data_IF_016966113817
#
_entry.id   IF_016966113817
#
_cell.length_a   1.000
_cell.length_b   1.000
_cell.length_c   1.000
_cell.angle_alpha   90.00
_cell.angle_beta   90.00
_cell.angle_gamma   90.00
#
_symmetry.space_group_name_H-M   'P 1'
#
loop_
_entity.id
_entity.type
_entity.pdbx_description
1 polymer ?
#
# COMPACT_ATOMS: atom_id res chain seq x y z
N UNK A 1 -17.95 1.54 -2.91
CA UNK A 1 -17.34 1.96 -3.78
C UNK A 1 -15.81 1.02 -3.94
N UNK A 2 -15.91 0.51 -5.44
CA UNK A 2 -14.70 -0.42 -5.57
C UNK A 2 -13.69 0.50 -5.00
N UNK A 3 -12.44 0.40 -4.33
CA UNK A 3 -11.51 1.08 -4.18
C UNK A 3 -10.07 0.41 -5.27
N UNK A 4 -10.92 -0.66 -6.18
CA UNK A 4 -9.78 -0.73 -7.40
C UNK A 4 -9.99 0.06 -8.66
N UNK A 5 -10.66 0.85 -8.77
CA UNK A 5 -10.80 1.70 -10.25
C UNK A 5 -10.14 2.45 -9.69
N UNK A 6 -9.95 3.50 -8.39
CA UNK A 6 -9.41 4.78 -8.28
C UNK A 6 -7.78 4.33 -8.43
N UNK A 7 -7.55 2.87 -7.59
CA UNK A 7 -6.02 3.32 -8.18
C UNK A 7 -5.28 2.92 -9.66
N UNK A 8 -6.65 2.28 -10.21
CA UNK A 8 -5.89 2.07 -11.92
C UNK A 8 -6.32 3.38 -12.98
N UNK A 9 -7.50 4.48 -12.48
CA UNK A 9 -8.37 5.10 -13.17
C UNK A 9 -7.00 6.41 -13.21
N UNK A 10 -6.43 6.80 -11.78
CA UNK A 10 -5.46 7.64 -11.52
C UNK A 10 -3.64 7.30 -12.08
N UNK A 11 -3.84 6.44 -11.98
CA UNK A 11 -2.13 5.55 -12.18
C UNK A 11 -1.56 6.48 -10.99
N UNK A 12 -2.27 6.17 -9.94
CA UNK A 12 -1.70 6.68 -8.49
C UNK A 12 0.24 6.55 -8.19
N UNK A 13 0.60 5.28 -8.67
CA UNK A 13 2.03 4.80 -8.92
C UNK A 13 2.81 4.50 -9.75
N UNK A 14 2.29 5.61 -10.90
CA UNK A 14 2.98 5.51 -12.08
C UNK A 14 3.71 4.30 -12.61
N UNK A 15 2.77 3.40 -12.62
CA UNK A 15 2.40 2.01 -13.30
C UNK A 15 2.53 2.29 -14.87
N UNK A 16 3.14 1.10 -15.95
CA UNK A 16 3.74 1.34 -16.57
C UNK A 16 4.17 -0.09 -16.76
N UNK A 17 4.65 -0.79 -18.25
CA UNK A 17 4.92 -1.58 -19.19
C UNK A 17 6.21 -2.08 -18.44
N UNK A 18 7.20 -1.60 -17.96
CA UNK A 18 8.59 -1.81 -17.16
C UNK A 18 7.89 -2.24 -15.57
N UNK A 19 6.89 -1.98 -15.03
CA UNK A 19 6.30 -2.47 -13.67
C UNK A 19 6.08 -3.57 -13.25
N UNK A 20 6.41 -4.32 -12.69
CA UNK A 20 5.32 -5.49 -11.71
C UNK A 20 4.48 -5.28 -10.71
N UNK A 21 3.77 -5.26 -10.34
CA UNK A 21 2.81 -5.23 -9.91
C UNK A 21 1.76 -6.61 -9.22
N UNK A 22 1.78 -6.93 -8.11
CA UNK A 22 0.60 -7.85 -7.64
C UNK A 22 -0.62 -7.13 -6.74
N UNK A 23 -1.39 -7.64 -6.76
CA UNK A 23 -2.50 -6.90 -5.49
C UNK A 23 -3.03 -8.43 -5.11
N UNK A 24 -3.35 -8.62 -3.86
CA UNK A 24 -3.84 -9.19 -3.26
C UNK A 24 -4.74 -8.81 -1.70
N UNK A 25 -6.09 -9.46 -1.64
CA UNK A 25 -6.89 -9.76 -0.50
C UNK A 25 -6.86 -10.26 0.48
N UNK A 26 -6.53 -10.05 1.89
CA UNK A 26 -6.63 -10.37 2.74
C UNK A 26 -7.64 -10.50 3.85
N UNK A 27 -7.88 -11.40 4.80
CA UNK A 27 -8.98 -11.19 5.72
C UNK A 27 -7.87 -11.57 7.36
N UNK A 28 -8.10 -10.95 8.38
CA UNK A 28 -7.54 -11.74 9.65
C UNK A 28 -8.28 -13.37 9.64
N UNK A 29 -6.92 -14.06 9.79
CA UNK A 29 -7.40 -15.53 10.26
C UNK A 29 -8.73 -15.24 11.45
N UNK A 30 -8.27 -14.65 12.55
CA UNK A 30 -8.82 -15.03 13.36
C UNK A 30 -10.01 -13.51 13.57
N UNK A 31 -11.14 -13.53 13.30
CA UNK A 31 -11.79 -12.47 13.50
C UNK A 31 -12.05 -12.16 15.15
N UNK A 32 -11.65 -11.52 15.95
CA UNK A 32 -12.13 -10.68 16.90
C UNK A 32 -13.54 -9.84 16.62
N UNK A 33 -14.69 -9.74 17.67
CA UNK A 33 -15.96 -8.91 17.36
C UNK A 33 -15.86 -7.47 16.58
N UNK A 34 -13.97 -6.71 17.16
CA UNK A 34 -13.68 -5.69 15.89
C UNK A 34 -13.47 -5.96 14.85
N UNK A 35 -13.43 -6.72 14.39
CA UNK A 35 -12.47 -7.07 12.52
C UNK A 35 -13.51 -7.96 12.07
N UNK A 36 -14.51 -8.43 12.01
CA UNK A 36 -15.34 -9.54 11.26
C UNK A 36 -16.02 -8.75 10.40
N UNK A 37 -15.37 -9.47 9.15
CA UNK A 37 -15.85 -8.69 7.81
C UNK A 37 -14.92 -7.90 7.29
N UNK A 38 -13.88 -7.61 8.16
CA UNK A 38 -12.62 -7.17 7.08
C UNK A 38 -12.21 -7.67 5.92
N UNK A 39 -11.40 -6.57 5.06
CA UNK A 39 -10.90 -7.17 3.89
C UNK A 39 -9.86 -6.37 3.57
N UNK A 40 -8.77 -6.33 4.01
CA UNK A 40 -7.34 -5.57 3.67
C UNK A 40 -7.02 -5.91 2.14
N UNK A 41 -6.35 -4.81 1.55
CA UNK A 41 -5.35 -4.75 0.21
C UNK A 41 -4.49 -4.11 0.42
N UNK A 42 -3.66 -5.82 -0.44
CA UNK A 42 -2.31 -5.58 0.02
C UNK A 42 -1.19 -5.19 -1.09
N UNK A 43 -0.87 -4.37 -1.85
CA UNK A 43 0.13 -3.93 -3.10
C UNK A 43 1.08 -4.17 -3.14
N UNK A 44 2.05 -4.86 -4.22
CA UNK A 44 3.29 -4.89 -4.19
C UNK A 44 3.52 -4.72 -5.16
N UNK A 45 4.42 -3.54 -5.24
CA UNK A 45 5.29 -3.38 -7.19
C UNK A 45 6.32 -3.23 -6.96
N UNK A 46 7.04 -3.50 -8.32
CA UNK A 46 8.75 -3.59 -8.57
C UNK A 46 8.92 -2.82 -9.39
N UNK A 47 9.09 -1.77 -9.24
CA UNK A 47 9.95 -0.83 -10.57
C UNK A 47 11.16 -1.00 -11.01
N UNK A 48 11.46 -0.35 -12.32
CA UNK A 48 12.93 -1.13 -12.74
C UNK A 48 14.23 -0.22 -11.92
N UNK A 49 13.82 0.41 -11.25
CA UNK A 49 14.95 1.46 -10.47
C UNK A 49 14.44 1.64 -8.86
N UNK A 50 15.39 2.34 -8.41
CA UNK A 50 15.01 2.50 -7.12
C UNK A 50 14.46 4.71 -7.09
N UNK A 51 14.95 5.37 -8.18
CA UNK A 51 14.82 6.36 -8.45
C UNK A 51 13.04 6.08 -9.10
N UNK A 52 12.38 5.15 -9.65
CA UNK A 52 11.37 5.24 -10.69
C UNK A 52 10.37 5.07 -9.05
N UNK A 53 11.06 4.15 -8.42
CA UNK A 53 9.97 3.39 -6.93
C UNK A 53 9.97 4.54 -6.32
N UNK A 54 10.73 5.96 -5.77
CA UNK A 54 10.37 6.77 -4.96
C UNK A 54 9.83 7.90 -5.49
N UNK A 55 9.76 8.01 -7.06
CA UNK A 55 8.86 9.03 -8.13
C UNK A 55 7.62 8.84 -7.49
N UNK A 56 7.70 7.57 -7.85
CA UNK A 56 5.67 6.87 -7.42
C UNK A 56 5.48 6.93 -6.26
N UNK A 57 5.78 6.69 -4.99
CA UNK A 57 5.93 7.15 -3.69
C UNK A 57 5.13 8.66 -3.33
N UNK A 58 6.46 9.43 -3.87
CA UNK A 58 6.49 11.08 -4.20
C UNK A 58 4.88 11.25 -4.19
N UNK A 59 4.75 10.40 -5.40
CA UNK A 59 3.44 11.13 -6.53
C UNK A 59 2.56 10.25 -5.78
N UNK A 60 2.18 9.26 -5.21
CA UNK A 60 1.20 8.72 -4.28
C UNK A 60 0.84 9.87 -2.64
N UNK A 61 1.91 9.55 -2.40
CA UNK A 61 1.79 10.71 -0.94
C UNK A 61 1.31 11.98 -1.33
N UNK A 62 1.90 12.57 -2.08
CA UNK A 62 1.39 13.98 -2.83
C UNK A 62 -0.07 14.20 -3.07
N UNK A 63 -1.18 13.27 -3.94
CA UNK A 63 -2.00 13.29 -4.52
C UNK A 63 -3.15 12.65 -3.42
N UNK A 64 -2.64 11.60 -3.06
CA UNK A 64 -3.52 10.79 -2.23
C UNK A 64 -3.44 10.52 -0.81
N UNK A 65 -2.25 10.78 -0.15
CA UNK A 65 -2.20 11.11 1.36
C UNK A 65 -1.04 11.92 1.82
N UNK A 66 -1.89 13.32 1.47
CA UNK A 66 -1.25 14.35 1.35
C UNK A 66 -1.19 14.70 3.44
N UNK A 67 -2.35 13.91 4.05
CA UNK A 67 -2.04 13.88 5.57
C UNK A 67 -1.70 12.71 6.39
N UNK A 68 -0.16 12.05 5.52
CA UNK A 68 0.21 11.07 6.48
C UNK A 68 1.30 11.33 6.83
N UNK A 69 1.36 10.79 8.16
CA UNK A 69 2.32 10.95 9.15
C UNK A 69 3.85 10.64 8.54
N UNK A 70 4.61 10.95 9.66
CA UNK A 70 6.07 10.54 9.35
C UNK A 70 6.36 9.09 8.68
N UNK A 71 5.53 7.98 9.12
CA UNK A 71 5.92 6.52 8.20
C UNK A 71 4.78 6.42 7.05
N UNK A 72 4.49 7.05 6.64
CA UNK A 72 3.70 7.18 5.27
C UNK A 72 2.95 7.04 5.36
N UNK A 73 1.87 6.65 6.61
CA UNK A 73 0.36 6.42 6.74
C UNK A 73 -0.75 7.35 7.13
N UNK A 74 -1.76 7.00 6.90
CA UNK A 74 -2.85 7.89 7.10
C UNK A 74 -4.44 7.51 7.30
N UNK A 75 -5.37 7.90 7.91
CA UNK A 75 -6.41 7.74 7.82
C UNK A 75 -7.72 8.47 7.26
N UNK A 76 -8.30 7.68 6.43
CA UNK A 76 -9.07 7.78 5.19
C UNK A 76 -10.64 8.33 5.69
N UNK A 77 -11.13 9.10 5.31
CA UNK A 77 -12.72 9.61 5.63
C UNK A 77 -13.69 8.52 6.22
N UNK A 78 -13.80 7.06 5.88
CA UNK A 78 -14.34 6.14 5.83
C UNK A 78 -13.66 5.71 6.99
N UNK A 79 -13.13 5.83 7.79
CA UNK A 79 -12.71 5.46 8.89
C UNK A 79 -11.03 4.32 8.71
N UNK A 80 -10.77 4.02 7.65
CA UNK A 80 -9.98 2.68 7.14
C UNK A 80 -8.64 3.04 7.63
N UNK A 81 -7.54 2.78 7.24
CA UNK A 81 -6.07 3.26 6.98
C UNK A 81 -5.37 2.84 5.72
N UNK A 82 -4.49 3.19 5.31
CA UNK A 82 -3.77 3.57 4.21
C UNK A 82 -2.47 4.12 4.69
N UNK A 83 -1.84 2.79 4.39
CA UNK A 83 -0.22 3.22 4.22
C UNK A 83 0.66 3.18 3.02
N UNK A 84 2.03 3.31 2.75
CA UNK A 84 2.85 2.83 1.98
C UNK A 84 4.54 2.67 2.67
N UNK A 85 5.15 1.87 2.14
CA UNK A 85 6.55 1.70 2.44
C UNK A 85 7.34 0.77 1.05
N UNK A 86 8.52 1.87 0.73
CA UNK A 86 9.23 1.40 0.03
C UNK A 86 10.95 0.81 0.40
N UNK A 87 11.70 0.01 -0.25
CA UNK A 87 12.76 -0.74 -0.22
C UNK A 87 13.42 -0.65 -1.30
N UNK A 88 14.57 -0.15 -1.61
CA UNK A 88 15.01 0.30 -2.96
C UNK A 88 14.27 0.51 -3.80
N UNK A 89 14.02 -0.55 -5.16
CA UNK A 89 12.67 -0.72 -6.46
C UNK A 89 11.13 -1.24 -5.87
N UNK A 90 11.02 -1.77 -4.58
CA UNK A 90 10.23 -2.51 -4.43
C UNK A 90 9.21 -1.50 -3.05
N UNK A 91 7.91 -1.65 -3.70
CA UNK A 91 7.03 -0.23 -3.06
C UNK A 91 5.96 -1.35 -2.14
N UNK A 92 5.68 -1.56 -0.90
CA UNK A 92 4.26 -1.68 -0.48
C UNK A 92 3.04 -0.76 -0.07
N UNK A 93 1.88 -1.50 -0.44
CA UNK A 93 0.55 -0.31 -0.40
C UNK A 93 -0.21 -1.13 0.46
N UNK A 94 -0.70 -0.65 1.49
CA UNK A 94 -2.20 -1.15 2.18
C UNK A 94 -3.21 -0.12 1.98
N UNK A 95 -4.62 -1.10 1.95
CA UNK A 95 -5.42 -0.13 1.65
C UNK A 95 -6.85 -0.91 2.33
N UNK A 96 -7.61 -0.18 3.28
CA UNK A 96 -8.66 -0.29 3.97
C UNK A 96 -8.03 -1.26 4.88
N UNK A 97 -7.13 -0.93 5.60
CA UNK A 97 -7.05 -1.20 6.68
C UNK A 97 -7.59 -1.20 8.49
N UNK A 98 -8.11 -1.73 9.03
CA UNK A 98 -8.88 -1.33 10.44
C UNK A 98 -8.69 -0.88 11.23
N UNK A 99 -7.21 -0.76 11.55
CA UNK A 99 -6.39 0.57 12.23
C UNK A 99 -4.83 0.91 11.79
N UNK A 100 -4.11 1.80 12.38
CA UNK A 100 -2.80 1.93 12.18
C UNK A 100 -1.81 0.84 12.37
N UNK A 101 -2.25 0.27 13.09
CA UNK A 101 -1.17 -1.03 13.83
C UNK A 101 -1.80 -2.08 12.90
N UNK A 102 -2.85 -2.28 11.92
CA UNK A 102 -3.18 -3.90 11.35
C UNK A 102 -2.11 -3.06 9.52
N UNK A 103 -2.18 -1.53 9.30
CA UNK A 103 -1.89 -1.31 8.06
C UNK A 103 -0.10 -1.58 8.46
N UNK A 104 0.66 -0.93 9.50
CA UNK A 104 1.85 -1.43 9.78
C UNK A 104 2.61 -2.87 9.77
N UNK A 105 1.46 -4.17 10.42
CA UNK A 105 1.53 -4.96 10.17
C UNK A 105 1.93 -6.12 9.30
N UNK A 106 0.61 -5.72 8.27
CA UNK A 106 0.62 -5.89 7.01
C UNK A 106 1.78 -5.55 6.40
N UNK A 107 2.60 -4.12 6.47
CA UNK A 107 3.42 -3.63 5.09
C UNK A 107 4.94 -4.22 5.99
N UNK A 108 5.11 -4.64 7.38
CA UNK A 108 5.84 -5.26 7.74
C UNK A 108 6.24 -6.67 7.42
N UNK A 109 5.02 -7.28 7.30
CA UNK A 109 5.09 -8.64 6.82
C UNK A 109 5.48 -9.28 5.98
N UNK A 110 5.58 -8.13 4.42
CA UNK A 110 6.53 -8.29 3.34
C UNK A 110 8.27 -8.38 3.58
N UNK A 111 8.64 -9.42 3.47
CA UNK A 111 10.09 -9.33 3.82
C UNK A 111 10.88 -8.68 2.64
N UNK A 112 10.92 -7.10 2.78
CA UNK A 112 11.92 -6.84 1.54
C UNK A 112 12.85 -6.36 1.61
N UNK A 113 13.48 -8.25 1.55
CA UNK A 113 14.63 -8.41 0.93
C UNK A 113 15.20 -8.12 -0.75
N UNK A 114 15.69 -6.81 -1.01
CA UNK A 114 16.23 -6.89 -2.02
C UNK A 114 16.95 -8.23 -2.37
N UNK A 115 16.57 -9.17 -3.63
CA UNK A 115 17.49 -10.02 -3.88
C UNK A 115 18.89 -9.49 -4.44
N UNK A 116 20.22 -9.33 -3.90
CA UNK A 116 21.14 -9.08 -4.61
C UNK A 116 21.52 -9.80 -5.72
N UNK A 117 21.10 -9.21 -6.57
CA UNK A 117 21.96 -10.03 -8.32
C UNK A 117 23.07 -9.57 -8.27
#
# INVERSE_FOLDING_TARGET
MNSYYFLADENLFDLDSDTEAVIARYRPDVPDTSTVGETHVLMIIRYPSRRRARKAVAHFMKAYLPEADRDAAAQTENGKWMGVRRKGALVVAVFDASSREAADKIMNAVPLSARRR
#
